data_IF_275682804696
#
_entry.id   IF_275682804696
#
_cell.length_a   1.000
_cell.length_b   1.000
_cell.length_c   1.000
_cell.angle_alpha   90.00
_cell.angle_beta   90.00
_cell.angle_gamma   90.00
#
_symmetry.space_group_name_H-M   'P 1'
#
loop_
_entity.id
_entity.type
_entity.pdbx_description
1 polymer ?
#
# COMPACT_ATOMS: atom_id res chain seq x y z
N UNK A 1 21.81 -12.26 -10.27
CA UNK A 1 20.42 -11.50 -9.99
C UNK A 1 20.76 -10.31 -8.18
N UNK A 2 20.24 -9.05 -9.54
CA UNK A 2 20.60 -7.79 -7.92
C UNK A 2 19.22 -8.49 -6.94
N UNK A 3 19.84 -7.66 -5.29
CA UNK A 3 18.81 -8.03 -4.41
C UNK A 3 17.38 -7.42 -4.77
N UNK A 4 17.27 -6.18 -5.33
CA UNK A 4 16.12 -5.40 -5.62
C UNK A 4 15.55 -6.26 -7.12
N UNK A 5 16.10 -6.58 -7.71
CA UNK A 5 15.22 -7.62 -8.69
C UNK A 5 14.84 -8.96 -8.43
N UNK A 6 15.52 -9.50 -7.78
CA UNK A 6 15.37 -10.48 -6.70
C UNK A 6 13.76 -10.32 -5.95
N UNK A 7 13.93 -9.48 -5.23
CA UNK A 7 12.66 -8.94 -4.22
C UNK A 7 11.50 -8.86 -5.67
N UNK A 8 12.01 -7.80 -6.14
CA UNK A 8 10.41 -6.95 -7.33
C UNK A 8 9.66 -8.89 -7.94
N UNK A 9 10.70 -9.61 -8.51
CA UNK A 9 10.27 -11.15 -8.87
C UNK A 9 9.60 -11.72 -8.05
N UNK A 10 9.93 -12.29 -6.54
CA UNK A 10 9.30 -12.70 -5.83
C UNK A 10 7.78 -12.11 -5.50
N UNK A 11 7.89 -10.51 -5.22
CA UNK A 11 6.62 -10.07 -5.12
C UNK A 11 5.59 -10.19 -6.44
N UNK A 12 5.80 -10.03 -7.46
CA UNK A 12 5.01 -9.96 -8.43
C UNK A 12 4.40 -11.43 -8.96
N UNK A 13 5.47 -12.32 -8.45
CA UNK A 13 4.50 -13.79 -8.62
C UNK A 13 2.98 -13.67 -7.63
N UNK A 14 2.69 -13.10 -6.61
CA UNK A 14 1.62 -13.00 -5.92
C UNK A 14 0.49 -12.10 -6.55
N UNK A 15 0.63 -10.98 -7.57
CA UNK A 15 0.02 -10.23 -7.95
C UNK A 15 -1.38 -10.11 -8.27
N UNK A 16 -1.80 -11.68 -8.28
CA UNK A 16 -3.36 -11.89 -8.43
C UNK A 16 -3.37 -12.38 -7.31
N UNK A 17 -2.74 -12.62 -6.12
CA UNK A 17 -3.21 -12.94 -4.68
C UNK A 17 -3.65 -11.19 -4.10
N UNK A 18 -2.48 -10.13 -4.44
CA UNK A 18 -2.50 -9.71 -4.05
C UNK A 18 -4.18 -8.43 -4.34
N UNK A 19 -4.00 -8.90 -5.87
CA UNK A 19 -5.32 -7.89 -6.45
C UNK A 19 -6.70 -8.42 -5.62
N UNK A 20 -6.64 -10.01 -5.45
CA UNK A 20 -7.89 -10.08 -4.67
C UNK A 20 -8.12 -9.66 -3.52
N UNK A 21 -6.69 -9.81 -2.64
CA UNK A 21 -6.81 -8.90 -1.38
C UNK A 21 -7.76 -7.53 -1.73
N UNK A 22 -7.34 -6.98 -2.39
CA UNK A 22 -7.78 -5.98 -2.79
C UNK A 22 -9.15 -5.37 -2.63
N UNK A 23 -9.45 -6.19 -3.58
CA UNK A 23 -10.76 -6.47 -3.81
C UNK A 23 -11.77 -6.77 -2.70
N UNK A 24 -11.11 -7.74 -2.21
CA UNK A 24 -12.43 -7.70 -0.75
C UNK A 24 -11.87 -7.04 0.33
N UNK A 25 -11.09 -6.54 0.23
CA UNK A 25 -10.96 -5.17 1.14
C UNK A 25 -11.45 -3.50 0.83
N UNK A 26 -11.84 -3.47 -0.81
CA UNK A 26 -12.36 -2.26 -1.29
C UNK A 26 -11.16 -1.66 -1.39
N UNK A 27 -10.03 -1.55 -1.95
CA UNK A 27 -9.20 -0.77 -2.74
C UNK A 27 -8.98 -1.27 -3.67
N UNK A 28 -8.57 -0.09 -4.52
CA UNK A 28 -8.58 -0.01 -6.37
C UNK A 28 -6.64 -0.17 -6.25
N UNK A 29 -6.45 -1.21 -6.87
CA UNK A 29 -5.23 -1.44 -6.95
C UNK A 29 -4.71 -1.24 -8.82
N UNK A 30 -3.48 -0.16 -8.65
CA UNK A 30 -3.05 0.17 -9.76
C UNK A 30 -1.81 -0.11 -10.45
N UNK A 31 -1.17 -1.15 -10.90
CA UNK A 31 0.38 -1.51 -11.04
C UNK A 31 0.79 -0.83 -12.42
N UNK A 32 1.82 0.23 -12.26
CA UNK A 32 2.50 0.67 -12.96
C UNK A 32 3.83 0.25 -13.47
N UNK A 33 4.37 1.24 -14.51
CA UNK A 33 6.11 0.98 -14.51
C UNK A 33 6.68 -0.52 -14.34
N UNK A 34 5.68 -1.57 -15.02
CA UNK A 34 6.54 -2.86 -15.36
C UNK A 34 6.00 -3.44 -13.89
N UNK A 35 5.33 -3.44 -13.20
CA UNK A 35 5.45 -3.85 -12.07
C UNK A 35 6.12 -3.13 -10.75
N UNK A 36 6.94 -1.90 -10.53
CA UNK A 36 7.74 -1.52 -10.05
C UNK A 36 7.38 -0.18 -9.46
N UNK A 37 5.63 -0.48 -9.55
CA UNK A 37 5.31 0.63 -8.38
C UNK A 37 3.49 0.34 -8.53
N UNK A 38 2.72 0.00 -7.65
CA UNK A 38 1.95 -0.13 -6.74
C UNK A 38 1.21 1.25 -6.20
N UNK A 39 0.07 1.11 -6.90
CA UNK A 39 -0.61 2.06 -6.06
C UNK A 39 -2.60 1.83 -5.48
N UNK A 40 -2.19 2.00 -4.56
CA UNK A 40 -3.36 0.73 -3.30
C UNK A 40 -4.71 2.66 -3.24
N UNK A 41 -5.67 3.01 -3.77
CA UNK A 41 -6.45 3.89 -3.38
C UNK A 41 -7.98 3.20 -2.66
N UNK A 42 -8.09 3.84 -1.56
CA UNK A 42 -9.60 4.00 -0.83
C UNK A 42 -10.09 5.37 -0.57
N UNK A 43 -11.35 5.56 -1.50
CA UNK A 43 -11.48 6.86 -0.63
C UNK A 43 -10.84 8.02 -1.22
N UNK A 44 -10.22 8.54 -0.06
CA UNK A 44 -9.29 9.90 -0.55
C UNK A 44 -7.70 9.10 0.29
N UNK A 45 -7.85 7.92 0.58
CA UNK A 45 -6.56 7.82 0.87
C UNK A 45 -5.56 6.80 -0.40
N UNK A 46 -4.75 7.01 -0.15
CA UNK A 46 -3.66 6.72 -0.89
C UNK A 46 -2.03 6.10 -0.56
N UNK A 47 -2.16 4.92 -1.00
CA UNK A 47 -1.01 4.09 -0.80
C UNK A 47 -0.21 3.52 -1.99
N UNK A 48 1.28 3.54 -1.69
CA UNK A 48 1.82 3.49 -2.95
C UNK A 48 3.45 2.95 -2.48
N UNK A 49 3.77 1.66 -3.09
CA UNK A 49 4.42 0.74 -2.30
C UNK A 49 5.56 0.67 -3.81
N UNK A 50 6.75 0.78 -3.44
CA UNK A 50 7.61 0.17 -4.88
C UNK A 50 8.18 -1.53 -4.39
N UNK A 51 7.96 -2.59 -4.77
CA UNK A 51 8.56 -3.84 -4.43
C UNK A 51 10.15 -4.04 -4.76
N UNK A 52 10.33 -3.70 -5.29
CA UNK A 52 11.91 -3.49 -5.65
C UNK A 52 12.65 -3.07 -4.23
N UNK A 53 12.40 -1.39 -4.01
CA UNK A 53 12.95 -1.11 -3.11
C UNK A 53 11.89 -1.18 -1.78
N UNK A 54 11.09 -1.54 -1.82
CA UNK A 54 10.41 -2.06 -0.36
C UNK A 54 9.83 -0.57 0.27
N UNK A 55 9.88 0.34 -0.04
CA UNK A 55 9.29 1.52 -0.30
C UNK A 55 7.84 1.56 -0.37
N UNK A 56 7.48 2.11 1.32
CA UNK A 56 5.48 2.43 1.31
C UNK A 56 5.64 3.92 1.78
N UNK A 57 4.72 4.23 0.93
CA UNK A 57 4.28 5.78 1.33
C UNK A 57 2.94 6.01 1.45
N UNK A 58 2.17 6.79 2.25
CA UNK A 58 1.15 7.06 2.12
C UNK A 58 0.53 8.62 1.92
N UNK A 59 -0.24 8.96 1.06
CA UNK A 59 -1.01 10.23 0.65
C UNK A 59 0.54 11.09 0.26
N UNK A 60 1.23 10.60 -0.11
CA UNK A 60 2.85 11.02 -0.63
C UNK A 60 3.38 11.87 0.24
N UNK A 61 3.40 11.28 1.26
CA UNK A 61 4.39 12.08 2.40
C UNK A 61 5.39 11.12 2.11
N UNK A 62 6.54 11.59 1.53
CA UNK A 62 7.51 10.75 1.26
C UNK A 62 8.73 10.62 2.44
N UNK A 63 8.92 11.73 2.83
CA UNK A 63 9.76 11.78 4.40
C UNK A 63 9.19 10.84 5.51
N UNK A 64 7.52 10.51 5.20
CA UNK A 64 7.31 9.63 6.53
C UNK A 64 7.17 8.21 6.12
N UNK A 65 7.55 7.88 5.19
CA UNK A 65 7.51 6.63 4.46
C UNK A 65 8.22 5.42 5.20
N UNK A 66 7.64 4.23 5.18
CA UNK A 66 8.34 2.94 5.82
C UNK A 66 8.78 1.86 4.42
N UNK A 67 9.41 0.95 4.98
CA UNK A 67 9.76 -0.27 4.17
C UNK A 67 9.16 -1.47 4.68
N UNK A 68 8.50 -2.11 3.81
CA UNK A 68 8.12 -3.73 3.48
C UNK A 68 8.27 -3.77 2.37
N UNK A 69 9.35 -5.74 2.98
CA UNK A 69 9.76 -6.13 2.17
C UNK A 69 8.94 -7.26 1.43
N UNK A 70 8.16 -7.82 1.66
CA UNK A 70 6.93 -8.28 0.87
C UNK A 70 5.54 -7.90 1.04
N UNK A 71 4.43 -8.55 -0.08
CA UNK A 71 3.09 -8.25 -0.29
C UNK A 71 2.47 -7.88 1.00
N UNK A 72 2.28 -9.21 1.89
CA UNK A 72 1.95 -9.18 2.92
C UNK A 72 2.09 -8.12 3.95
N UNK A 73 2.73 -7.82 4.27
CA UNK A 73 3.70 -7.00 5.38
C UNK A 73 3.42 -5.62 4.48
N UNK A 74 3.06 -5.30 3.59
CA UNK A 74 2.74 -4.06 2.48
C UNK A 74 0.77 -4.07 2.69
N UNK A 75 0.52 -4.86 2.68
CA UNK A 75 -0.78 -4.94 2.73
C UNK A 75 -1.41 -4.99 4.24
N UNK A 76 -0.60 -5.84 5.42
CA UNK A 76 -1.28 -5.70 6.37
C UNK A 76 -0.93 -3.51 7.19
N UNK A 77 -0.05 -3.22 6.57
CA UNK A 77 0.26 -1.99 7.00
C UNK A 77 -0.16 -0.61 6.22
N UNK A 78 -0.72 -0.87 5.49
CA UNK A 78 -1.80 -0.35 4.71
C UNK A 78 -3.30 -0.45 5.09
N UNK A 79 -3.65 -1.62 5.51
CA UNK A 79 -4.78 -1.49 5.96
C UNK A 79 -4.74 -0.74 7.63
N UNK A 80 -3.82 -0.99 8.15
CA UNK A 80 -3.59 -0.53 9.85
C UNK A 80 -3.71 0.92 9.76
N UNK A 81 -2.79 1.19 8.72
CA UNK A 81 -2.82 2.91 8.87
C UNK A 81 -4.16 3.61 7.87
N UNK A 82 -4.69 2.98 7.16
CA UNK A 82 -6.03 3.17 6.61
C UNK A 82 -7.10 3.46 7.93
N UNK A 83 -7.55 1.87 8.53
CA UNK A 83 -8.41 2.19 10.08
C UNK A 83 -8.12 3.35 10.64
N UNK A 84 -6.52 3.74 11.32
CA UNK A 84 -6.35 4.49 11.82
C UNK A 84 -6.89 6.03 11.43
N UNK A 85 -6.82 6.14 10.31
CA UNK A 85 -7.03 7.23 9.39
C UNK A 85 -8.28 7.42 9.33
N UNK A 86 -9.61 6.55 9.82
CA UNK A 86 -11.10 6.67 8.99
C UNK A 86 -11.55 6.56 10.88
N UNK A 87 -10.80 6.13 11.58
CA UNK A 87 -11.13 6.18 13.21
C UNK A 87 -11.17 7.59 13.59
N UNK A 88 -9.62 8.65 13.35
CA UNK A 88 -9.68 9.76 13.17
C UNK A 88 -10.09 10.76 12.91
N UNK A 89 -10.80 10.21 11.61
CA UNK A 89 -11.80 11.51 10.86
C UNK A 89 -12.94 11.14 11.35
N UNK A 90 -13.55 10.29 11.95
CA UNK A 90 -14.58 9.99 12.26
C UNK A 90 -14.86 10.77 13.58
N UNK A 91 -14.06 10.90 14.53
CA UNK A 91 -13.36 11.19 16.01
C UNK A 91 -13.38 13.12 15.63
N UNK A 92 -12.98 13.20 14.64
CA UNK A 92 -12.87 14.56 14.39
C UNK A 92 -14.17 15.34 13.60
N UNK A 93 -14.96 14.53 13.08
CA UNK A 93 -16.33 14.86 13.05
C UNK A 93 -16.82 15.33 13.79
N UNK A 94 -17.10 14.27 15.04
CA UNK A 94 -17.58 14.53 16.24
C UNK A 94 -17.44 15.29 16.83
N UNK A 95 -16.35 16.01 17.17
CA UNK A 95 -15.83 17.27 17.53
C UNK A 95 -16.19 18.48 16.89
N UNK A 96 -16.09 18.49 16.17
CA UNK A 96 -16.58 19.89 15.01
C UNK A 96 -18.16 20.27 15.23
N UNK A 97 -18.52 19.48 16.43
CA UNK A 97 -19.93 19.86 16.13
C UNK A 97 -20.19 20.66 16.99
#
# INVERSE_FOLDING_TARGET
>A
MERHTRRLHGNLRYEAEVRESCRTRGFNLRVTNTGHHWQLTKQNFLAEWWPSSAKLVFNKQWEKGCHCHDYRQALEMIERVYAKRQWFNAATSLDSR
#
